data_IF_787547275105
#
_entry.id   IF_787547275105
#
_cell.length_a   1.000
_cell.length_b   1.000
_cell.length_c   1.000
_cell.angle_alpha   90.00
_cell.angle_beta   90.00
_cell.angle_gamma   90.00
#
_symmetry.space_group_name_H-M   'P 1'
#
loop_
_entity.id
_entity.type
_entity.pdbx_description
1 polymer ?
#
# COMPACT_ATOMS: atom_id res chain seq x y z
N UNK A 1 -4.55 -17.61 -18.56
CA UNK A 1 -4.94 -16.82 -17.52
C UNK A 1 -5.32 -17.71 -16.19
N UNK A 2 -4.57 -16.63 -15.05
CA UNK A 2 -4.56 -17.75 -14.09
C UNK A 2 -5.75 -18.57 -13.27
N UNK A 3 -5.16 -19.12 -12.67
CA UNK A 3 -6.58 -19.93 -12.13
C UNK A 3 -7.20 -19.17 -10.43
N UNK A 4 -8.46 -19.27 -10.18
CA UNK A 4 -9.28 -18.76 -9.35
C UNK A 4 -9.64 -19.46 -8.35
N UNK A 5 -9.95 -19.33 -7.39
CA UNK A 5 -9.98 -19.68 -5.79
C UNK A 5 -11.39 -18.84 -5.39
N UNK A 6 -12.09 -19.28 -5.00
CA UNK A 6 -13.27 -19.16 -3.81
C UNK A 6 -12.51 -19.25 -2.37
N UNK A 7 -13.88 -18.61 -1.24
CA UNK A 7 -13.17 -18.59 0.03
C UNK A 7 -13.68 -19.80 0.57
N UNK A 8 -14.05 -20.55 0.06
CA UNK A 8 -13.88 -22.40 0.26
C UNK A 8 -12.15 -22.97 0.26
N UNK A 9 -11.76 -23.15 -0.73
CA UNK A 9 -10.50 -22.91 -1.57
C UNK A 9 -10.10 -22.19 -0.43
N UNK A 10 -9.51 -20.91 -0.07
CA UNK A 10 -8.69 -20.06 0.74
C UNK A 10 -8.71 -20.88 2.27
N UNK A 11 -9.99 -20.78 2.83
CA UNK A 11 -9.92 -21.35 3.80
C UNK A 11 -9.30 -22.67 3.85
N UNK A 12 -9.83 -23.52 3.31
CA UNK A 12 -8.87 -25.09 3.23
C UNK A 12 -7.40 -25.10 3.15
N UNK A 13 -6.87 -23.93 2.79
CA UNK A 13 -5.29 -23.55 2.85
C UNK A 13 -4.99 -23.14 3.92
N UNK A 14 -5.24 -21.99 4.53
CA UNK A 14 -5.45 -21.44 5.40
C UNK A 14 -5.48 -22.53 7.28
N UNK A 15 -6.60 -23.18 6.69
CA UNK A 15 -6.84 -24.62 8.00
C UNK A 15 -5.39 -25.68 7.45
N UNK A 16 -4.93 -25.69 6.51
CA UNK A 16 -3.82 -27.07 6.30
C UNK A 16 -2.16 -26.07 6.62
N UNK A 17 -2.50 -24.63 6.32
CA UNK A 17 -1.73 -24.13 7.15
C UNK A 17 -1.44 -24.03 8.95
N UNK A 18 -2.36 -23.38 9.10
CA UNK A 18 -2.72 -23.88 10.50
C UNK A 18 -2.42 -24.99 11.35
N UNK A 19 -2.68 -26.54 10.82
CA UNK A 19 -2.14 -27.64 10.99
C UNK A 19 -0.79 -28.21 11.21
N UNK A 20 0.27 -28.00 9.97
CA UNK A 20 1.53 -27.78 9.90
C UNK A 20 2.10 -26.78 10.55
N UNK A 21 1.67 -25.75 11.46
CA UNK A 21 2.66 -24.49 12.15
C UNK A 21 2.93 -25.22 13.18
N UNK A 22 4.20 -25.22 13.88
CA UNK A 22 4.38 -25.85 15.19
C UNK A 22 4.56 -24.95 16.49
N UNK A 23 4.72 -23.40 16.02
CA UNK A 23 4.22 -22.41 16.83
C UNK A 23 2.87 -21.22 16.73
N UNK A 24 2.63 -20.50 17.61
CA UNK A 24 1.96 -19.48 16.91
C UNK A 24 1.77 -18.81 16.40
N UNK A 25 1.03 -18.62 15.26
CA UNK A 25 1.41 -17.55 13.93
C UNK A 25 -0.11 -16.75 14.05
N UNK A 26 0.39 -14.89 13.89
CA UNK A 26 -1.05 -14.38 13.51
C UNK A 26 -0.79 -13.92 12.22
N UNK A 27 -1.82 -13.63 11.46
CA UNK A 27 -1.96 -13.34 9.81
C UNK A 27 -2.77 -12.61 9.66
N UNK A 28 -2.32 -11.35 8.71
CA UNK A 28 -3.15 -10.16 8.50
C UNK A 28 -3.64 -10.51 7.05
N UNK A 29 -5.01 -11.28 6.83
CA UNK A 29 -5.74 -11.47 5.38
C UNK A 29 -6.02 -10.13 4.60
N UNK A 30 -5.45 -9.61 3.57
CA UNK A 30 -5.93 -8.55 2.80
C UNK A 30 -6.21 -8.90 1.57
N UNK A 31 -6.42 -7.96 0.68
CA UNK A 31 -6.69 -8.10 -0.60
C UNK A 31 -7.88 -8.70 -1.10
N UNK A 32 -7.54 -10.14 -2.51
CA UNK A 32 -9.05 -10.17 -3.02
C UNK A 32 -9.58 -11.49 -2.13
N UNK A 33 -8.52 -12.12 -1.71
CA UNK A 33 -9.11 -13.47 0.01
C UNK A 33 -9.53 -12.78 1.02
N UNK A 34 -9.59 -11.87 1.20
CA UNK A 34 -10.43 -10.58 2.75
C UNK A 34 -11.89 -10.77 2.62
N UNK A 35 -11.92 -10.18 1.00
CA UNK A 35 -12.94 -9.58 0.53
C UNK A 35 -13.86 -10.53 -0.13
N UNK A 36 -13.40 -11.98 -0.55
CA UNK A 36 -13.73 -13.16 -0.81
C UNK A 36 -14.95 -13.98 0.66
N UNK A 37 -14.12 -13.73 1.71
CA UNK A 37 -14.64 -14.17 3.35
C UNK A 37 -15.87 -13.27 3.60
N UNK A 38 -15.82 -11.39 3.05
CA UNK A 38 -16.74 -11.02 3.15
C UNK A 38 -17.97 -10.99 1.96
N UNK A 39 -17.99 -11.68 1.50
CA UNK A 39 -18.75 -12.08 0.22
C UNK A 39 -18.65 -11.11 -0.96
N UNK A 40 -17.80 -10.27 -0.68
CA UNK A 40 -17.42 -8.56 -1.86
C UNK A 40 -16.95 -9.39 -2.86
N UNK A 41 -16.09 -10.54 -3.01
CA UNK A 41 -15.90 -11.32 -4.57
C UNK A 41 -15.77 -12.63 -4.53
N UNK A 42 -15.82 -13.19 -5.23
CA UNK A 42 -16.53 -14.42 -5.12
C UNK A 42 -15.63 -15.13 -5.88
N UNK A 43 -14.28 -14.74 -6.25
CA UNK A 43 -12.82 -15.47 -6.41
C UNK A 43 -11.79 -14.72 -6.85
N UNK A 44 -10.80 -15.14 -6.24
CA UNK A 44 -9.39 -14.40 -6.31
C UNK A 44 -8.00 -14.89 -7.08
N UNK A 45 -7.36 -14.84 -7.22
CA UNK A 45 -5.97 -15.03 -7.99
C UNK A 45 -5.20 -15.72 -6.86
N UNK A 46 -4.90 -14.66 -6.20
CA UNK A 46 -3.75 -14.83 -5.09
C UNK A 46 -4.46 -14.86 -3.32
N UNK A 47 -4.07 -15.02 -2.46
CA UNK A 47 -3.92 -15.04 -1.12
C UNK A 47 -2.88 -14.01 -0.54
N UNK A 48 -2.99 -12.79 -0.03
CA UNK A 48 -2.65 -12.32 0.16
C UNK A 48 -1.99 -11.54 1.76
N UNK A 49 -1.07 -12.16 2.40
CA UNK A 49 -1.00 -12.24 3.67
C UNK A 49 -0.17 -11.05 4.38
N UNK A 50 -0.04 -10.35 5.48
CA UNK A 50 0.76 -9.69 6.40
C UNK A 50 1.56 -10.15 7.89
N UNK A 51 2.63 -10.54 7.56
CA UNK A 51 3.33 -10.95 8.97
C UNK A 51 3.73 -9.68 9.73
N UNK A 52 4.08 -10.03 10.95
CA UNK A 52 4.58 -8.72 11.81
C UNK A 52 5.94 -8.86 12.37
N UNK A 53 6.66 -9.91 11.78
CA UNK A 53 7.85 -10.22 12.05
C UNK A 53 9.03 -10.59 11.02
N UNK A 54 9.82 -10.05 10.47
CA UNK A 54 10.70 -11.19 10.10
C UNK A 54 10.61 -13.03 10.35
N UNK A 55 10.68 -13.20 11.59
CA UNK A 55 10.82 -14.87 12.39
C UNK A 55 9.44 -15.41 11.59
N UNK A 56 8.26 -14.47 11.49
CA UNK A 56 6.72 -15.09 11.32
C UNK A 56 6.81 -14.86 9.68
N UNK A 57 7.52 -14.43 8.96
CA UNK A 57 7.88 -14.63 7.37
C UNK A 57 8.27 -15.96 7.47
N UNK A 58 9.69 -15.92 7.86
CA UNK A 58 10.45 -17.25 7.81
C UNK A 58 9.68 -18.37 8.30
N UNK A 59 9.00 -18.30 9.64
CA UNK A 59 8.36 -19.90 9.97
C UNK A 59 7.43 -20.09 8.70
N UNK A 60 6.47 -18.54 8.41
CA UNK A 60 5.45 -19.14 7.41
C UNK A 60 5.68 -19.53 5.51
N UNK A 61 6.85 -19.06 5.34
CA UNK A 61 8.15 -19.52 4.31
C UNK A 61 7.84 -21.03 4.52
N UNK A 62 8.68 -21.93 5.51
CA UNK A 62 8.88 -23.03 6.24
C UNK A 62 7.84 -23.87 6.01
N UNK A 63 6.46 -23.17 6.54
CA UNK A 63 5.72 -24.03 6.15
C UNK A 63 4.89 -24.53 5.17
N UNK A 64 4.71 -23.54 4.20
CA UNK A 64 4.54 -23.63 3.11
C UNK A 64 5.22 -24.35 1.75
N UNK A 65 6.62 -24.59 2.40
CA UNK A 65 7.71 -25.54 1.49
C UNK A 65 7.21 -26.58 2.25
N UNK A 66 7.09 -26.90 3.18
CA UNK A 66 7.09 -28.66 3.45
C UNK A 66 5.84 -28.90 3.25
N UNK A 67 4.42 -27.87 3.28
CA UNK A 67 3.04 -28.05 1.96
C UNK A 67 2.86 -27.80 0.42
N UNK A 68 3.79 -28.19 0.02
CA UNK A 68 4.27 -28.30 -1.54
C UNK A 68 4.35 -27.02 -2.44
N UNK A 69 4.92 -25.85 -1.49
CA UNK A 69 4.53 -24.72 -2.36
C UNK A 69 6.14 -24.46 -3.14
N UNK A 70 6.00 -23.92 -4.03
CA UNK A 70 7.34 -23.16 -4.49
C UNK A 70 7.59 -22.28 -4.59
N UNK A 71 9.21 -21.56 -4.26
CA UNK A 71 8.97 -19.91 -4.32
C UNK A 71 9.27 -19.69 -5.78
N UNK A 72 8.38 -19.20 -6.15
CA UNK A 72 8.06 -18.38 -7.31
C UNK A 72 8.97 -17.41 -7.20
N UNK A 73 9.22 -16.34 -6.64
CA UNK A 73 10.19 -14.87 -6.72
C UNK A 73 10.74 -15.06 -5.12
N UNK A 74 12.17 -14.94 -4.83
CA UNK A 74 12.92 -14.25 -3.90
C UNK A 74 13.32 -12.50 -4.71
N UNK A 75 13.04 -11.76 -3.71
CA UNK A 75 13.02 -10.73 -3.92
C UNK A 75 14.71 -10.61 -3.79
N UNK A 76 15.38 -9.45 -4.59
CA UNK A 76 16.78 -8.93 -4.46
C UNK A 76 17.25 -8.31 -3.11
N UNK A 77 18.35 -8.79 -3.10
CA UNK A 77 18.74 -8.08 -1.53
C UNK A 77 18.10 -6.64 -1.32
N UNK A 78 18.38 -5.59 -2.46
CA UNK A 78 17.72 -4.01 -2.21
C UNK A 78 16.62 -4.47 -2.01
N UNK A 79 15.51 -5.34 -2.25
CA UNK A 79 13.97 -5.35 -2.27
C UNK A 79 13.45 -6.32 -0.69
N UNK A 80 14.79 -6.87 -0.19
CA UNK A 80 14.59 -7.10 1.23
C UNK A 80 14.83 -5.88 2.63
N UNK A 81 15.33 -5.05 2.18
CA UNK A 81 15.34 -3.84 2.78
C UNK A 81 14.44 -3.33 2.95
N UNK A 82 13.19 -3.39 1.90
CA UNK A 82 12.21 -2.66 1.93
C UNK A 82 10.26 -3.07 2.46
N UNK A 83 10.77 -4.54 2.67
CA UNK A 83 10.12 -5.12 3.14
C UNK A 83 9.89 -6.43 2.54
N UNK A 84 10.58 -7.06 2.38
CA UNK A 84 10.43 -8.47 2.01
C UNK A 84 9.46 -9.19 1.46
N UNK A 85 8.65 -9.20 0.46
CA UNK A 85 7.45 -9.68 0.01
C UNK A 85 8.06 -11.50 -0.41
N UNK A 86 7.38 -12.05 -0.18
CA UNK A 86 7.42 -14.19 -0.26
C UNK A 86 6.70 -14.09 -1.38
N UNK A 87 6.92 -14.73 -2.37
CA UNK A 87 5.91 -15.27 -3.56
C UNK A 87 5.54 -16.55 -3.36
N UNK A 88 4.76 -17.55 -3.20
CA UNK A 88 5.05 -19.01 -3.23
C UNK A 88 3.66 -19.73 -4.20
N UNK A 89 3.72 -20.60 -4.81
CA UNK A 89 2.98 -21.06 -5.71
C UNK A 89 2.32 -22.50 -5.80
N UNK A 90 1.22 -23.05 -5.10
CA UNK A 90 1.03 -24.72 -5.08
C UNK A 90 0.87 -25.35 -6.10
N UNK A 91 0.91 -26.28 -6.65
CA UNK A 91 0.45 -27.79 -8.07
C UNK A 91 -1.19 -26.85 -8.56
N UNK A 92 -1.96 -26.42 -7.51
CA UNK A 92 -3.09 -25.64 -8.11
C UNK A 92 -2.82 -24.42 -8.78
N UNK A 93 -1.60 -23.69 -8.74
CA UNK A 93 -1.70 -22.33 -9.53
C UNK A 93 -2.23 -21.15 -8.39
N UNK A 94 -2.19 -21.82 -7.13
CA UNK A 94 -2.39 -21.14 -6.09
C UNK A 94 -2.00 -19.65 -5.37
N UNK A 95 -1.25 -18.38 -5.17
CA UNK A 95 0.01 -18.27 -4.96
C UNK A 95 -0.74 -17.47 -3.34
N UNK A 96 0.26 -17.38 -2.69
CA UNK A 96 0.61 -16.50 -1.37
C UNK A 96 1.59 -15.66 -1.54
N UNK A 97 1.23 -14.66 -1.70
CA UNK A 97 1.79 -13.57 -1.56
C UNK A 97 2.09 -13.04 -0.07
N UNK A 98 3.60 -13.24 0.90
CA UNK A 98 3.17 -12.69 2.10
C UNK A 98 4.12 -11.39 2.16
N UNK A 99 3.30 -10.42 2.73
CA UNK A 99 4.40 -9.07 2.96
C UNK A 99 4.76 -9.00 4.61
N UNK A 100 6.19 -8.70 5.06
CA UNK A 100 6.61 -8.21 6.03
C UNK A 100 6.39 -7.00 6.30
N UNK A 101 5.70 -6.74 7.32
CA UNK A 101 5.11 -5.03 7.82
C UNK A 101 4.10 -4.07 6.65
N UNK A 102 5.24 -3.90 5.57
CA UNK A 102 4.81 -3.20 4.65
C UNK A 102 4.61 -3.43 3.77
N UNK A 103 3.37 -2.75 2.94
CA UNK A 103 2.53 -3.56 1.87
C UNK A 103 2.90 -3.08 0.50
N UNK A 104 3.18 -3.21 -0.49
CA UNK A 104 4.08 -2.83 -2.05
C UNK A 104 4.58 -1.79 -2.17
N UNK A 105 5.67 -1.53 -1.07
CA UNK A 105 6.43 -0.10 -0.61
C UNK A 105 5.96 0.95 -0.23
N UNK A 106 4.89 0.56 0.30
CA UNK A 106 3.45 2.09 -0.17
C UNK A 106 2.96 2.33 0.99
N UNK A 107 2.68 1.51 1.43
CA UNK A 107 1.64 1.07 2.89
C UNK A 107 2.00 0.16 3.82
N UNK A 108 2.45 0.66 5.34
CA UNK A 108 2.64 -0.42 6.60
C UNK A 108 1.56 -0.50 7.17
N UNK A 109 1.15 -1.98 7.85
CA UNK A 109 0.75 -2.57 9.17
C UNK A 109 0.53 -1.65 9.99
N UNK A 110 -0.19 -0.68 10.25
CA UNK A 110 -0.26 0.24 11.39
C UNK A 110 -0.92 -0.42 12.61
N UNK A 111 -0.34 0.26 13.96
CA UNK A 111 -1.71 -0.31 15.11
C UNK A 111 -2.97 0.36 14.39
N UNK A 112 -3.22 1.21 13.97
CA UNK A 112 -5.00 1.40 13.61
C UNK A 112 -5.52 0.63 12.21
N UNK A 113 -4.28 -0.09 11.75
CA UNK A 113 -4.88 -1.09 11.04
C UNK A 113 -5.66 -2.39 11.69
N UNK A 114 -4.11 -2.52 12.84
CA UNK A 114 -4.27 -4.16 13.53
C UNK A 114 -5.52 -4.11 14.62
N UNK A 115 -5.59 -2.40 15.17
CA UNK A 115 -7.08 -2.80 15.78
C UNK A 115 -8.32 -2.92 15.52
N UNK A 116 -8.44 -2.36 14.18
CA UNK A 116 -9.50 -2.63 13.38
C UNK A 116 -10.04 -3.94 13.10
N UNK A 117 -8.29 -4.50 12.22
CA UNK A 117 -8.84 -6.18 12.41
C UNK A 117 -9.36 -7.22 12.90
N UNK A 118 -10.45 -7.82 12.32
CA UNK A 118 -11.16 -8.75 12.95
C UNK A 118 -10.72 -10.30 12.68
N UNK A 119 -10.54 -11.35 14.26
CA UNK A 119 -10.56 -12.53 14.20
C UNK A 119 -11.26 -13.44 13.20
N UNK A 120 -10.94 -13.97 12.64
CA UNK A 120 -11.85 -14.44 11.47
C UNK A 120 -11.35 -16.23 11.42
N UNK A 121 -10.44 -16.19 11.09
CA UNK A 121 -10.14 -18.09 11.80
C UNK A 121 -9.38 -18.20 12.50
N UNK A 122 -9.38 -19.47 13.41
CA UNK A 122 -8.38 -19.57 14.65
C UNK A 122 -7.89 -21.09 14.12
N UNK A 123 -7.43 -21.53 13.16
CA UNK A 123 -7.24 -22.96 12.99
C UNK A 123 -5.56 -23.64 12.95
N UNK A 124 -5.90 -24.11 14.72
CA UNK A 124 -4.13 -25.21 14.96
C UNK A 124 -3.78 -24.12 15.68
N UNK A 125 -3.22 -23.49 15.20
CA UNK A 125 -1.64 -22.30 15.82
C UNK A 125 -1.53 -21.40 14.64
N UNK A 126 -2.84 -21.55 13.91
CA UNK A 126 -3.03 -19.97 12.92
C UNK A 126 -3.89 -19.28 13.62
N UNK A 127 -3.88 -18.22 13.41
CA UNK A 127 -4.55 -16.86 13.67
C UNK A 127 -4.88 -15.95 12.75
N UNK A 128 -5.88 -16.00 11.93
CA UNK A 128 -5.88 -15.03 10.83
C UNK A 128 -6.73 -13.90 11.20
N UNK A 129 -6.58 -12.99 11.51
CA UNK A 129 -7.08 -11.19 11.14
C UNK A 129 -7.45 -10.80 9.60
N UNK A 130 -8.94 -10.41 10.01
CA UNK A 130 -9.18 -10.08 8.54
C UNK A 130 -9.32 -8.45 8.94
N UNK A 131 -8.38 -7.56 7.74
CA UNK A 131 -8.50 -6.63 7.58
C UNK A 131 -9.20 -5.55 6.83
N UNK A 132 -9.77 -4.80 7.51
CA UNK A 132 -10.82 -3.98 7.76
C UNK A 132 -11.38 -3.95 6.19
N UNK A 133 -12.69 -3.39 5.93
CA UNK A 133 -13.10 -2.86 4.15
C UNK A 133 -12.47 -1.52 3.94
N UNK A 134 -12.40 -0.41 4.50
CA UNK A 134 -11.54 0.83 4.73
C UNK A 134 -10.51 0.63 4.45
N UNK A 135 -9.27 -0.24 5.28
CA UNK A 135 -7.89 -0.62 5.14
C UNK A 135 -7.68 -1.00 3.87
N UNK A 136 -8.72 -1.95 3.46
CA UNK A 136 -8.85 -2.80 1.81
C UNK A 136 -9.12 -1.65 1.13
N UNK A 137 -9.68 -1.13 1.04
CA UNK A 137 -10.33 -0.10 -0.05
C UNK A 137 -8.89 1.08 -0.23
N UNK A 138 -7.97 1.23 1.21
CA UNK A 138 -6.92 2.18 0.90
C UNK A 138 -5.88 1.30 0.24
N UNK A 139 -5.54 -0.06 0.81
CA UNK A 139 -4.55 -0.70 0.07
C UNK A 139 -4.50 -0.72 -1.29
N UNK A 140 -6.04 -1.07 -2.24
CA UNK A 140 -6.41 -0.93 -3.22
C UNK A 140 -6.00 0.05 -4.39
N UNK A 141 -6.66 1.49 -3.14
CA UNK A 141 -5.60 2.52 -4.18
C UNK A 141 -4.66 2.77 -4.60
N UNK A 142 -3.64 2.18 -3.79
CA UNK A 142 -2.28 2.35 -3.71
C UNK A 142 -1.98 1.60 -4.77
N UNK A 143 -2.38 0.43 -4.57
CA UNK A 143 -1.86 -0.89 -5.76
C UNK A 143 -1.92 -0.45 -7.27
N UNK A 144 -2.42 0.38 -7.89
CA UNK A 144 -2.79 0.87 -9.09
C UNK A 144 -2.76 0.28 -10.19
N UNK A 145 -3.47 -1.28 -9.82
CA UNK A 145 -3.81 -1.97 -10.78
C UNK A 145 -5.04 -1.78 -11.27
N UNK A 146 -5.70 -2.07 -12.34
CA UNK A 146 -6.77 -1.87 -13.51
C UNK A 146 -7.65 -2.87 -12.43
N UNK A 147 -7.27 -4.35 -12.39
CA UNK A 147 -8.13 -5.17 -11.33
C UNK A 147 -8.95 -4.69 -10.54
N UNK A 148 -7.92 -3.54 -9.56
CA UNK A 148 -8.21 -2.80 -7.84
C UNK A 148 -9.14 -1.54 -7.83
N UNK A 149 -9.67 -1.08 -9.18
CA UNK A 149 -10.57 -0.23 -9.18
C UNK A 149 -12.24 -0.72 -9.63
N UNK A 150 -12.09 -2.33 -10.21
CA UNK A 150 -13.42 -3.03 -9.92
C UNK A 150 -13.64 -3.44 -8.06
N UNK A 151 -12.45 -3.25 -7.28
CA UNK A 151 -12.61 -3.95 -6.05
C UNK A 151 -13.24 -2.95 -4.73
N UNK A 152 -12.34 -1.76 -5.36
CA UNK A 152 -12.52 -0.37 -5.15
C UNK A 152 -14.29 -0.23 -5.21
N UNK A 153 -14.61 -0.38 -6.02
CA UNK A 153 -16.01 0.04 -6.60
C UNK A 153 -16.73 -1.21 -5.57
N UNK A 154 -16.48 -2.04 -5.84
CA UNK A 154 -17.10 -3.22 -4.78
C UNK A 154 -17.33 -3.13 -3.15
N UNK A 155 -16.07 -2.38 -2.70
CA UNK A 155 -16.02 -2.12 -1.16
C UNK A 155 -16.94 -0.96 -1.19
N UNK A 156 -17.45 -0.03 -2.14
CA UNK A 156 -17.86 1.27 -2.04
C UNK A 156 -19.85 0.53 -1.86
N UNK A 157 -19.99 -0.46 -2.11
CA UNK A 157 -21.33 -1.11 -1.72
C UNK A 157 -21.14 -0.88 -0.24
N UNK A 158 -20.68 -1.53 0.60
CA UNK A 158 -20.33 -1.51 2.25
C UNK A 158 -20.69 0.06 2.80
N UNK A 159 -21.09 -0.11 3.56
CA UNK A 159 -21.11 1.15 4.55
C UNK A 159 -19.66 1.41 4.86
N UNK A 160 -18.59 2.08 4.32
CA UNK A 160 -17.09 2.44 4.49
C UNK A 160 -17.40 3.95 5.59
N UNK A 161 -16.59 3.74 6.13
CA UNK A 161 -16.12 4.70 6.86
C UNK A 161 -15.10 5.89 6.60
N UNK A 162 -15.16 6.94 5.40
CA UNK A 162 -14.38 7.91 5.26
C UNK A 162 -13.74 8.25 5.92
N UNK A 163 -13.85 8.82 7.00
CA UNK A 163 -13.08 9.64 8.08
C UNK A 163 -12.37 8.61 8.75
N UNK A 164 -12.26 7.19 8.69
CA UNK A 164 -11.77 6.18 9.27
C UNK A 164 -10.16 6.06 8.18
N UNK A 165 -11.01 6.06 6.62
CA UNK A 165 -9.71 6.06 5.41
C UNK A 165 -8.92 7.44 5.50
N UNK A 166 -9.46 8.37 5.82
CA UNK A 166 -9.06 9.49 5.71
C UNK A 166 -7.59 9.69 6.93
N UNK A 167 -8.25 9.13 7.77
CA UNK A 167 -7.49 9.05 9.22
C UNK A 167 -6.31 7.86 8.85
N UNK A 168 -6.28 7.00 8.61
CA UNK A 168 -5.47 5.89 8.31
C UNK A 168 -4.53 6.59 7.14
N UNK A 169 -5.01 7.28 6.10
CA UNK A 169 -4.04 7.69 4.86
C UNK A 169 -2.93 8.63 5.60
N UNK A 170 -3.69 9.50 6.52
CA UNK A 170 -2.66 10.42 7.07
C UNK A 170 -1.59 10.12 7.95
N UNK A 171 -2.22 8.74 8.84
CA UNK A 171 -1.39 8.22 9.42
C UNK A 171 -0.16 7.35 8.94
N UNK A 172 -0.43 7.52 7.44
CA UNK A 172 0.65 5.87 6.60
C UNK A 172 1.42 7.78 6.57
N UNK A 173 0.84 8.70 5.81
CA UNK A 173 2.27 9.79 5.27
C UNK A 173 2.61 9.78 6.86
N UNK A 174 2.69 10.33 7.75
CA UNK A 174 3.40 10.67 9.13
C UNK A 174 4.64 8.90 9.10
N UNK A 175 4.12 8.08 8.88
CA UNK A 175 4.65 6.55 9.18
C UNK A 175 5.78 6.40 8.30
N UNK A 176 5.08 6.86 6.88
CA UNK A 176 6.43 6.54 5.78
C UNK A 176 7.59 7.61 5.55
N UNK A 177 7.17 8.87 6.24
CA UNK A 177 7.60 10.37 6.16
C UNK A 177 7.48 10.95 4.61
N UNK A 178 6.91 10.29 4.03
CA UNK A 178 6.50 10.68 2.58
C UNK A 178 5.07 10.78 1.90
N UNK A 179 4.94 12.04 1.07
CA UNK A 179 3.19 11.51 -0.13
C UNK A 179 3.10 11.56 -1.08
N UNK A 180 4.30 10.94 -1.42
CA UNK A 180 4.18 10.84 -2.91
C UNK A 180 3.33 9.49 -3.53
N UNK A 181 2.85 8.32 -2.38
CA UNK A 181 2.48 7.36 -2.74
C UNK A 181 0.59 7.57 -2.87
N UNK A 182 0.09 9.03 -2.39
CA UNK A 182 -0.77 9.74 -2.20
C UNK A 182 -1.34 10.06 -3.93
N UNK A 183 -0.45 10.08 -4.57
CA UNK A 183 -0.63 10.31 -6.27
C UNK A 183 -1.35 9.42 -6.84
N UNK A 184 -1.07 8.13 -6.19
CA UNK A 184 -1.84 6.76 -6.81
C UNK A 184 -3.10 6.87 -6.32
N UNK A 185 -3.55 7.48 -5.14
CA UNK A 185 -4.88 7.25 -4.68
C UNK A 185 -5.09 8.26 -5.06
N UNK A 186 -4.83 9.37 -5.69
CA UNK A 186 -5.60 10.05 -6.74
C UNK A 186 -5.89 9.86 -7.79
N UNK A 187 -5.34 8.93 -8.80
CA UNK A 187 -5.35 8.41 -10.08
C UNK A 187 -6.71 7.18 -9.67
N UNK A 188 -6.31 6.60 -8.72
CA UNK A 188 -7.70 5.54 -8.32
C UNK A 188 -9.22 6.08 -8.32
N UNK A 189 -8.97 7.13 -7.45
CA UNK A 189 -10.28 7.84 -7.09
C UNK A 189 -10.64 8.15 -8.49
N UNK A 190 -9.65 8.76 -9.39
CA UNK A 190 -10.02 8.98 -10.87
C UNK A 190 -10.38 8.47 -11.85
N UNK A 191 -10.25 7.34 -11.93
CA UNK A 191 -10.47 6.39 -12.43
C UNK A 191 -11.65 5.38 -11.84
N UNK A 192 -12.16 5.44 -10.64
CA UNK A 192 -12.90 5.21 -10.02
C UNK A 192 -14.43 6.43 -10.65
N UNK A 193 -14.20 7.32 -10.81
CA UNK A 193 -15.10 8.54 -11.13
C UNK A 193 -15.35 8.02 -12.78
N UNK A 194 -14.20 7.72 -13.38
CA UNK A 194 -13.79 7.38 -14.95
C UNK A 194 -14.95 6.30 -14.94
N UNK A 195 -14.50 5.33 -14.85
CA UNK A 195 -15.44 3.97 -15.35
C UNK A 195 -16.56 3.34 -13.93
N UNK A 196 -16.84 4.44 -13.13
CA UNK A 196 -18.25 4.15 -12.77
C UNK A 196 -18.84 5.42 -11.81
N UNK A 197 -18.43 6.53 -12.10
CA UNK A 197 -19.02 7.45 -12.48
C UNK A 197 -19.43 7.70 -10.06
N UNK A 198 -18.59 7.38 -9.64
CA UNK A 198 -18.53 7.69 -8.03
C UNK A 198 -17.54 8.66 -7.67
N UNK A 199 -17.67 9.36 -7.22
CA UNK A 199 -17.14 10.43 -6.03
C UNK A 199 -17.19 10.10 -4.65
N UNK A 200 -16.05 10.01 -3.79
CA UNK A 200 -15.72 9.41 -2.41
C UNK A 200 -15.67 10.73 -1.81
N UNK A 201 -15.94 11.25 -0.38
CA UNK A 201 -15.20 12.18 -0.08
C UNK A 201 -13.76 12.47 0.27
N UNK A 202 -12.88 11.42 0.36
CA UNK A 202 -11.22 11.59 -0.29
C UNK A 202 -11.06 12.15 -1.65
N UNK A 203 -11.85 12.43 -2.49
CA UNK A 203 -11.54 13.17 -4.10
C UNK A 203 -10.82 14.68 -3.58
N UNK A 204 -11.59 15.50 -2.25
CA UNK A 204 -10.90 16.46 -2.36
C UNK A 204 -9.03 16.66 -1.72
N UNK A 205 -9.26 16.43 -0.66
CA UNK A 205 -7.94 16.01 0.63
C UNK A 205 -7.08 15.49 -0.40
N UNK A 206 -7.57 14.04 -0.67
CA UNK A 206 -6.38 13.04 -2.43
C UNK A 206 -5.81 14.41 -2.58
N UNK A 207 -6.60 15.00 -3.47
CA UNK A 207 -6.01 16.13 -4.44
C UNK A 207 -5.49 17.43 -4.77
N UNK A 208 -5.87 18.03 -3.18
CA UNK A 208 -4.57 18.53 -2.12
C UNK A 208 -3.76 18.24 -1.74
N UNK A 209 -3.48 17.12 -1.42
CA UNK A 209 -2.00 16.58 -1.35
C UNK A 209 -1.29 16.46 -2.68
N UNK A 210 -1.95 15.63 -3.33
CA UNK A 210 -1.49 15.42 -4.73
C UNK A 210 -0.94 16.40 -5.61
N UNK A 211 -1.61 18.05 -5.68
CA UNK A 211 -1.15 19.04 -5.96
C UNK A 211 0.24 19.91 -4.88
N UNK A 212 0.18 19.47 -3.90
CA UNK A 212 1.57 19.87 -2.81
C UNK A 212 2.47 19.15 -4.12
N UNK A 213 2.45 18.14 -3.43
CA UNK A 213 3.57 16.93 -4.44
C UNK A 213 4.02 17.43 -5.58
N UNK A 214 3.31 17.65 -6.54
CA UNK A 214 3.97 18.10 -7.73
C UNK A 214 4.27 19.52 -7.60
N UNK A 215 3.45 20.00 -7.10
CA UNK A 215 4.77 21.19 -7.23
C UNK A 215 6.12 21.37 -6.79
N UNK A 216 6.44 20.61 -5.79
CA UNK A 216 7.20 19.98 -5.13
C UNK A 216 8.46 19.17 -6.19
N UNK A 217 7.52 18.56 -6.68
CA UNK A 217 8.09 17.23 -8.17
C UNK A 217 8.72 18.52 -8.86
N UNK A 218 8.00 19.47 -9.39
CA UNK A 218 8.55 20.53 -10.36
C UNK A 218 9.67 21.47 -9.90
N UNK A 219 9.52 21.72 -8.61
CA UNK A 219 10.79 22.75 -8.15
C UNK A 219 12.20 21.64 -8.50
N UNK A 220 11.98 20.71 -7.43
CA UNK A 220 13.10 19.33 -7.68
C UNK A 220 13.30 18.95 -8.99
N UNK A 221 12.44 18.82 -9.95
CA UNK A 221 12.97 18.50 -11.67
C UNK A 221 13.40 19.99 -12.20
N UNK A 222 13.03 20.87 -11.31
CA UNK A 222 13.71 22.06 -12.18
C UNK A 222 15.28 22.54 -11.18
N UNK A 223 15.87 22.11 -10.65
CA UNK A 223 16.76 21.87 -9.67
C UNK A 223 17.82 20.76 -10.08
N UNK A 224 17.90 20.60 -11.26
CA UNK A 224 18.99 19.51 -11.88
C UNK A 224 20.11 20.19 -11.69
N UNK A 225 20.13 21.71 -11.68
CA UNK A 225 21.71 22.27 -11.54
C UNK A 225 21.45 23.27 -10.25
N UNK A 226 22.17 23.73 -8.89
CA UNK A 226 22.09 24.73 -8.10
C UNK A 226 21.52 25.94 -8.87
N UNK A 227 20.33 26.34 -8.32
CA UNK A 227 19.73 27.87 -8.84
C UNK A 227 19.67 29.07 -7.62
N UNK A 228 19.46 29.90 -8.29
CA UNK A 228 18.72 30.86 -7.25
C UNK A 228 17.35 31.12 -7.49
N UNK A 229 16.93 31.54 -6.55
CA UNK A 229 15.10 31.87 -6.28
C UNK A 229 14.76 32.69 -7.64
N UNK A 230 15.34 33.81 -7.81
CA UNK A 230 15.00 34.53 -9.13
C UNK A 230 14.99 33.65 -10.47
N UNK A 231 15.91 33.02 -10.26
CA UNK A 231 16.10 31.96 -11.91
C UNK A 231 14.83 31.11 -11.89
N UNK A 232 15.25 29.93 -10.98
CA UNK A 232 13.65 29.47 -10.22
C UNK A 232 12.56 30.14 -10.72
N UNK A 233 12.05 31.07 -10.66
CA UNK A 233 11.04 31.87 -10.64
C UNK A 233 11.17 32.08 -11.87
N UNK A 234 12.07 32.53 -12.85
CA UNK A 234 11.53 32.72 -14.47
C UNK A 234 11.61 31.43 -15.14
N UNK A 235 12.01 30.35 -14.45
CA UNK A 235 11.51 29.08 -15.17
C UNK A 235 10.60 28.36 -14.68
N UNK A 236 9.88 28.57 -13.40
CA UNK A 236 8.83 28.26 -13.30
C UNK A 236 7.79 29.46 -12.92
N UNK A 237 6.32 28.83 -13.48
CA UNK A 237 5.40 30.01 -13.38
C UNK A 237 4.90 29.83 -12.41
N UNK A 238 5.58 30.24 -11.05
CA UNK A 238 5.24 30.49 -9.54
C UNK A 238 5.09 31.79 -9.38
N UNK A 239 4.60 32.15 -8.57
CA UNK A 239 4.85 33.89 -7.60
C UNK A 239 5.58 33.92 -6.83
N UNK A 240 6.46 34.52 -6.62
CA UNK A 240 7.22 34.80 -5.55
C UNK A 240 7.24 34.17 -4.51
N UNK A 241 6.03 34.29 -3.65
CA UNK A 241 5.73 33.75 -2.31
C UNK A 241 5.25 31.99 -2.57
N UNK A 242 4.21 31.67 -3.83
CA UNK A 242 4.40 30.34 -4.06
C UNK A 242 5.62 29.58 -4.11
N UNK A 243 6.65 30.00 -4.60
CA UNK A 243 7.87 29.15 -4.89
C UNK A 243 8.68 29.27 -3.35
N UNK A 244 8.56 30.76 -2.49
CA UNK A 244 9.18 30.32 -1.78
C UNK A 244 8.25 29.23 -0.66
N UNK A 245 7.22 29.25 -0.74
CA UNK A 245 6.22 28.42 0.56
C UNK A 245 6.47 26.85 -0.56
N UNK A 246 6.79 26.59 -1.51
CA UNK A 246 7.29 25.06 -1.61
C UNK A 246 8.80 24.78 -1.44
N UNK A 247 9.17 25.71 -1.35
CA UNK A 247 11.16 25.48 -1.20
C UNK A 247 10.97 25.17 0.08
N UNK A 248 10.48 26.46 1.28
CA UNK A 248 10.12 25.52 2.46
C UNK A 248 9.48 24.38 3.22
N UNK A 249 8.69 24.08 2.29
CA UNK A 249 8.11 22.41 2.34
C UNK A 249 9.19 21.55 2.24
N UNK A 250 10.12 21.76 1.00
CA UNK A 250 11.31 20.99 0.45
C UNK A 250 12.58 21.31 1.23
N UNK A 251 12.75 22.20 2.12
CA UNK A 251 13.67 22.30 3.24
C UNK A 251 13.30 21.52 4.63
N UNK A 252 12.14 21.46 4.73
CA UNK A 252 11.31 20.66 6.25
C UNK A 252 11.23 19.26 5.92
N UNK A 253 11.33 18.64 4.27
CA UNK A 253 11.57 17.42 3.76
C UNK A 253 13.31 16.98 4.02
N UNK A 254 14.23 18.53 4.38
CA UNK A 254 15.57 17.48 3.58
C UNK A 254 15.87 17.43 2.65
N UNK A 255 15.22 18.00 1.25
CA UNK A 255 15.07 17.63 -0.20
C UNK A 255 16.08 18.78 -0.54
N UNK A 256 15.89 20.07 -0.05
CA UNK A 256 16.64 20.60 -0.68
C UNK A 256 17.47 21.72 0.45
N UNK A 257 18.33 22.49 0.18
CA UNK A 257 19.16 23.37 1.07
C UNK A 257 19.12 24.89 0.09
N UNK A 258 18.98 25.91 0.63
CA UNK A 258 18.72 26.96 0.21
C UNK A 258 18.91 28.04 1.02
N UNK A 259 20.07 29.00 0.31
CA UNK A 259 20.27 30.10 0.91
C UNK A 259 19.51 31.50 -0.18
N UNK A 260 19.69 32.30 -0.08
CA UNK A 260 18.66 33.35 -0.83
C UNK A 260 19.03 33.47 -1.71
N UNK A 261 20.58 32.92 -2.12
CA UNK A 261 21.60 33.37 -3.20
C UNK A 261 21.72 31.81 -4.49
N UNK A 262 21.33 30.95 -3.54
CA UNK A 262 21.67 29.60 -3.96
C UNK A 262 20.78 28.45 -3.54
N UNK A 263 20.26 27.54 -4.21
CA UNK A 263 19.16 26.41 -3.78
C UNK A 263 19.51 25.44 -4.18
N UNK A 264 19.84 23.91 -3.44
CA UNK A 264 20.85 23.15 -4.28
C UNK A 264 19.64 22.12 -3.73
N UNK A 265 19.69 20.82 -4.42
CA UNK A 265 18.59 19.42 -4.78
C UNK A 265 19.90 18.68 -3.56
N UNK A 266 19.14 18.22 -2.53
CA UNK A 266 19.26 17.06 -1.58
C UNK A 266 19.18 15.91 -2.06
N UNK A 267 18.00 15.53 -2.33
CA UNK A 267 17.12 14.39 -2.60
C UNK A 267 16.25 14.49 -3.61
N UNK A 268 16.25 13.17 -4.77
CA UNK A 268 15.73 13.24 -5.93
C UNK A 268 14.36 12.86 -5.65
N UNK A 269 13.84 12.70 -3.91
CA UNK A 269 12.66 11.78 -4.09
C UNK A 269 12.00 12.55 -2.06
N UNK A 270 10.68 12.93 -2.58
CA UNK A 270 9.99 13.47 -1.50
C UNK A 270 8.95 12.53 -0.94
#
# INVERSE_FOLDING_TARGET
MRARFDSSYIRSELERIGEQLDDPLTVFLIGGGAMAFQDLKTTTKDIDLIVASGDDLGQLQAVLLELGYDIVREPDEEYEALGAQRILENDDGCRIDIFHQQVIDKLVLSDGIRKRSERYLNPSNLVVELVSPEDIFLFKAVAGRVDDIEDMFSLLQTDLDFDVVEAELATQIDLLDQELFVTYVNEALADLTEQHNVRTPLHEPVAEITERVYEELEVLHALDEPKSMPALQQELDYTTVELQDIVSRLEEKDAVKGTADRIERLSTTI
#
